data_IF_692666838335
#
_entry.id   IF_692666838335
#
_cell.length_a   1.000
_cell.length_b   1.000
_cell.length_c   1.000
_cell.angle_alpha   90.00
_cell.angle_beta   90.00
_cell.angle_gamma   90.00
#
_symmetry.space_group_name_H-M   'P 1'
#
loop_
_entity.id
_entity.type
_entity.pdbx_description
1 polymer ?
#
# COMPACT_ATOMS: atom_id res chain seq x y z
N UNK A 1 -24.03 5.53 -14.69
CA UNK A 1 -23.05 4.37 -14.16
C UNK A 1 -22.85 4.48 -12.98
N UNK A 2 -22.23 3.85 -12.05
CA UNK A 2 -22.12 4.20 -10.70
C UNK A 2 -20.49 3.23 -10.01
N UNK A 3 -19.73 4.04 -9.61
CA UNK A 3 -18.40 2.79 -8.55
C UNK A 3 -19.48 2.45 -7.38
N UNK A 4 -18.79 1.34 -7.19
CA UNK A 4 -18.80 0.39 -5.86
C UNK A 4 -17.60 0.38 -4.87
N UNK A 5 -16.75 0.08 -5.46
CA UNK A 5 -15.41 -0.23 -4.98
C UNK A 5 -14.20 0.09 -5.66
N UNK A 6 -12.97 0.31 -4.97
CA UNK A 6 -12.02 0.16 -5.69
C UNK A 6 -11.89 -1.42 -5.51
N UNK A 7 -11.49 -1.89 -6.87
CA UNK A 7 -10.84 -3.29 -6.61
C UNK A 7 -9.60 -3.76 -6.62
N UNK A 8 -8.75 -3.39 -7.13
CA UNK A 8 -7.39 -2.92 -6.81
C UNK A 8 -6.93 -1.54 -7.61
N UNK A 9 -5.21 -1.25 -7.08
CA UNK A 9 -4.76 0.07 -7.92
C UNK A 9 -3.34 -1.31 -8.38
N UNK A 10 -2.48 -0.02 -9.68
CA UNK A 10 -1.27 -0.41 -9.74
C UNK A 10 -0.55 0.66 -9.45
N UNK A 11 0.94 -0.16 -8.95
CA UNK A 11 1.82 0.65 -8.07
C UNK A 11 2.98 0.76 -9.39
N UNK A 12 3.89 1.32 -10.30
CA UNK A 12 4.86 0.98 -10.77
C UNK A 12 6.17 1.33 -9.53
N UNK A 13 7.17 0.27 -9.61
CA UNK A 13 8.15 0.10 -8.64
C UNK A 13 9.40 0.44 -9.66
N UNK A 14 10.42 0.34 -9.05
CA UNK A 14 12.00 0.45 -8.78
C UNK A 14 11.92 -0.98 -8.88
N UNK A 15 12.07 -2.15 -8.12
CA UNK A 15 12.01 -3.29 -8.03
C UNK A 15 10.68 -4.07 -7.34
N UNK A 16 10.65 -4.78 -8.28
CA UNK A 16 9.11 -5.77 -7.84
C UNK A 16 9.50 -6.22 -6.09
N UNK A 17 10.73 -7.17 -5.98
CA UNK A 17 11.67 -8.18 -4.85
C UNK A 17 11.38 -7.02 -3.45
N UNK A 18 12.07 -6.23 -4.16
CA UNK A 18 12.44 -4.92 -2.55
C UNK A 18 10.98 -4.60 -2.20
N UNK A 19 9.90 -4.35 -2.79
CA UNK A 19 8.62 -3.78 -3.22
C UNK A 19 7.85 -4.96 -2.27
N UNK A 20 7.93 -6.25 -2.86
CA UNK A 20 7.49 -7.19 -2.21
C UNK A 20 7.29 -7.56 -0.95
N UNK A 21 9.16 -7.54 -0.49
CA UNK A 21 9.28 -7.68 0.93
C UNK A 21 8.99 -6.79 2.00
N UNK A 22 9.07 -5.05 1.49
CA UNK A 22 8.15 -4.45 2.44
C UNK A 22 7.25 -4.50 2.46
N UNK A 23 6.27 -4.61 1.57
CA UNK A 23 4.62 -4.58 2.18
C UNK A 23 4.37 -5.86 2.55
N UNK A 24 4.96 -6.74 2.33
CA UNK A 24 5.05 -8.57 2.97
C UNK A 24 5.41 -8.49 4.64
N UNK A 25 6.54 -7.73 5.11
CA UNK A 25 6.88 -7.76 6.20
C UNK A 25 6.58 -6.54 6.85
N UNK A 26 6.50 -5.39 6.35
CA UNK A 26 5.94 -4.65 7.18
C UNK A 26 4.82 -4.39 6.77
N UNK A 27 3.78 -4.65 6.31
CA UNK A 27 2.22 -3.92 6.32
C UNK A 27 1.22 -5.87 6.29
N UNK A 28 1.92 -7.23 5.97
CA UNK A 28 1.89 -8.28 6.35
C UNK A 28 1.17 -8.71 4.92
N UNK A 29 0.92 -8.15 3.87
CA UNK A 29 0.46 -8.30 2.50
C UNK A 29 0.68 -9.61 2.28
N UNK A 30 0.13 -9.96 1.60
CA UNK A 30 0.60 -11.92 0.61
C UNK A 30 0.72 -11.43 -0.45
N UNK A 31 1.87 -11.77 -0.67
CA UNK A 31 2.58 -11.43 -1.84
C UNK A 31 1.78 -12.92 -3.07
N UNK A 32 1.68 -12.80 -4.03
CA UNK A 32 1.27 -13.89 -5.22
C UNK A 32 1.63 -13.91 -6.66
N UNK A 33 2.39 -14.18 -7.09
CA UNK A 33 2.37 -14.73 -8.64
C UNK A 33 1.19 -14.75 -9.43
N UNK A 34 0.40 -14.24 -10.10
CA UNK A 34 -0.32 -14.46 -11.62
C UNK A 34 -0.10 -14.83 -12.56
N UNK A 35 -0.71 -15.63 -13.64
CA UNK A 35 -0.69 -16.12 -14.65
C UNK A 35 -2.24 -14.73 -15.11
N UNK A 36 -1.71 -13.85 -15.82
CA UNK A 36 -2.69 -12.97 -16.52
C UNK A 36 -3.39 -13.69 -17.79
N UNK A 37 -4.77 -13.30 -17.92
CA UNK A 37 -5.33 -13.32 -19.45
C UNK A 37 -4.81 -13.88 -20.61
N UNK A 38 -3.14 -12.85 -20.97
CA UNK A 38 -2.25 -12.28 -21.68
C UNK A 38 -1.06 -13.56 -21.97
N UNK A 39 -1.49 -14.40 -20.20
CA UNK A 39 -0.15 -14.92 -19.90
C UNK A 39 1.07 -15.24 -19.69
N UNK A 40 1.22 -13.19 -19.03
CA UNK A 40 2.20 -12.93 -18.30
C UNK A 40 1.89 -13.51 -17.24
N UNK A 41 3.12 -13.74 -16.25
CA UNK A 41 3.29 -13.72 -15.12
C UNK A 41 3.04 -12.12 -14.71
N UNK A 42 2.09 -11.87 -13.37
CA UNK A 42 2.32 -10.79 -13.09
C UNK A 42 2.44 -10.63 -11.46
N UNK A 43 2.97 -9.90 -10.44
CA UNK A 43 3.11 -9.94 -8.76
C UNK A 43 1.93 -8.98 -8.47
N UNK A 44 1.51 -9.26 -7.52
CA UNK A 44 0.45 -8.77 -6.42
C UNK A 44 0.30 -8.97 -5.13
N UNK A 45 0.12 -7.51 -4.24
CA UNK A 45 -0.18 -8.21 -2.81
C UNK A 45 -1.32 -7.82 -2.71
N UNK A 46 -1.55 -8.66 -2.17
CA UNK A 46 -3.12 -8.94 -1.39
C UNK A 46 -3.21 -8.62 -0.11
N UNK A 47 -4.15 -7.90 0.33
CA UNK A 47 -4.63 -7.20 1.70
C UNK A 47 -6.45 -7.43 1.92
N UNK A 48 -7.25 -8.18 2.67
CA UNK A 48 -7.79 -8.17 2.92
C UNK A 48 -9.15 -8.87 1.48
N UNK A 49 -9.73 -8.24 0.99
CA UNK A 49 -10.52 -8.95 -0.25
C UNK A 49 -9.74 -7.87 -1.63
N UNK A 50 -8.79 -6.97 -0.94
CA UNK A 50 -8.39 -6.64 -2.36
C UNK A 50 -6.77 -6.57 -2.40
N UNK A 51 -6.43 -5.81 -3.67
CA UNK A 51 -4.37 -6.34 -3.80
C UNK A 51 -3.79 -5.06 -4.89
N UNK A 52 -2.69 -4.80 -4.41
CA UNK A 52 -1.96 -3.99 -5.35
C UNK A 52 -1.23 -4.76 -6.26
N UNK A 53 -1.43 -4.49 -7.87
CA UNK A 53 -0.18 -5.32 -8.59
C UNK A 53 1.09 -3.88 -9.17
N UNK A 54 1.88 -4.90 -8.79
CA UNK A 54 3.54 -4.44 -9.34
C UNK A 54 3.58 -4.27 -10.64
N UNK A 55 4.13 -3.34 -11.46
CA UNK A 55 4.31 -3.33 -11.80
C UNK A 55 5.92 -2.45 -12.38
N UNK A 56 7.20 -3.10 -12.90
CA UNK A 56 8.81 -3.02 -13.05
C UNK A 56 8.71 -1.60 -13.36
N UNK A 57 9.36 -0.63 -13.65
CA UNK A 57 9.84 0.54 -13.87
C UNK A 57 10.60 0.63 -15.34
N UNK A 58 9.82 0.72 -16.50
CA UNK A 58 10.43 0.12 -17.90
C UNK A 58 10.01 -0.93 -18.63
N UNK A 59 9.13 -1.63 -17.50
CA UNK A 59 8.85 -2.77 -17.64
C UNK A 59 6.65 -3.10 -17.82
N UNK A 60 6.27 -1.91 -17.74
CA UNK A 60 5.26 -1.98 -17.32
C UNK A 60 4.41 -2.72 -18.16
N UNK A 61 3.24 -3.54 -17.90
CA UNK A 61 2.01 -4.01 -19.11
C UNK A 61 1.34 -3.28 -19.20
N UNK A 62 0.79 -2.96 -20.79
CA UNK A 62 0.08 -1.97 -20.94
C UNK A 62 -1.63 -2.87 -21.01
N UNK A 63 -2.64 -1.67 -21.02
CA UNK A 63 -2.40 -0.37 -20.82
C UNK A 63 -2.11 0.39 -19.47
N UNK A 64 -1.21 1.02 -19.54
CA UNK A 64 -0.96 1.80 -17.71
C UNK A 64 -1.76 3.35 -17.71
N UNK A 65 -1.10 3.43 -16.53
CA UNK A 65 -0.83 4.81 -16.07
C UNK A 65 0.05 6.14 -16.99
N UNK A 66 -1.01 7.18 -18.02
CA UNK A 66 0.14 8.14 -18.91
C UNK A 66 1.50 8.45 -18.61
N UNK A 67 1.35 9.14 -17.11
CA UNK A 67 2.73 9.12 -16.53
C UNK A 67 2.99 8.19 -15.16
N UNK A 68 2.74 6.86 -15.62
CA UNK A 68 3.66 6.21 -14.88
C UNK A 68 4.89 6.48 -14.02
N UNK A 69 5.31 6.38 -12.68
CA UNK A 69 6.50 6.70 -12.37
C UNK A 69 6.42 6.21 -10.71
N UNK A 70 7.72 5.86 -10.24
CA UNK A 70 7.94 5.17 -9.09
C UNK A 70 7.74 6.95 -7.72
N UNK A 71 7.16 6.17 -6.67
CA UNK A 71 7.48 7.09 -6.04
C UNK A 71 5.95 8.22 -5.96
N UNK A 72 5.14 8.30 -6.52
CA UNK A 72 3.58 9.18 -6.86
C UNK A 72 2.70 8.54 -6.17
N UNK A 73 2.96 7.66 -5.84
CA UNK A 73 1.22 7.01 -4.89
C UNK A 73 1.26 7.72 -3.35
N UNK A 74 -0.07 7.87 -2.75
CA UNK A 74 -0.48 8.68 -1.51
C UNK A 74 -1.56 7.43 -1.24
N UNK A 75 -1.17 6.68 0.19
CA UNK A 75 -2.50 5.75 0.21
C UNK A 75 -2.55 5.28 1.68
N UNK A 76 -4.09 5.87 1.98
CA UNK A 76 -4.88 4.95 3.39
C UNK A 76 -4.62 4.02 3.17
N UNK A 77 -4.47 3.13 4.52
CA UNK A 77 -4.52 1.82 4.87
C UNK A 77 -5.37 1.71 6.38
N UNK A 78 -6.24 0.68 6.05
CA UNK A 78 -6.84 0.33 7.72
C UNK A 78 -6.37 -0.22 7.96
N UNK A 79 -5.88 -0.35 9.47
CA UNK A 79 -5.19 -1.32 10.30
C UNK A 79 -6.04 -2.19 11.71
N UNK A 80 -5.70 -3.17 11.62
CA UNK A 80 -6.41 -3.90 12.63
C UNK A 80 -6.01 -3.62 14.46
N UNK A 81 -4.87 -3.15 14.28
CA UNK A 81 -3.88 -2.43 15.51
C UNK A 81 -4.49 -1.39 16.04
N UNK A 82 -4.04 -1.23 17.15
CA UNK A 82 -4.30 0.14 17.56
C UNK A 82 -3.09 0.94 17.19
N UNK A 83 -3.81 2.23 17.19
CA UNK A 83 -2.45 2.77 16.26
C UNK A 83 -1.02 3.13 17.31
N UNK A 84 -0.95 2.80 18.67
CA UNK A 84 0.25 2.59 19.32
C UNK A 84 0.63 1.26 18.93
N UNK A 85 0.36 0.38 18.68
CA UNK A 85 1.00 -1.48 18.20
C UNK A 85 1.50 -0.87 16.99
N UNK A 86 0.89 -0.24 16.35
CA UNK A 86 1.28 0.32 14.91
C UNK A 86 2.91 0.49 14.74
N UNK A 87 2.77 2.01 15.94
CA UNK A 87 3.85 2.50 16.03
C UNK A 87 4.81 1.61 16.32
N UNK A 88 4.51 0.45 17.86
CA UNK A 88 5.56 -0.42 18.25
C UNK A 88 5.99 -1.06 17.13
N UNK A 89 5.52 -1.54 16.34
CA UNK A 89 5.44 -2.87 14.91
C UNK A 89 6.62 -2.08 13.97
N UNK A 90 6.44 -1.13 13.74
CA UNK A 90 7.27 0.10 12.63
C UNK A 90 8.72 0.12 13.39
N UNK A 91 8.34 0.71 14.70
CA UNK A 91 9.78 1.03 15.00
C UNK A 91 10.37 -0.05 15.42
N UNK A 92 10.05 -1.34 15.91
CA UNK A 92 10.63 -2.54 15.97
C UNK A 92 11.47 -3.21 14.86
N UNK A 93 10.68 -2.87 13.92
CA UNK A 93 11.53 -2.64 12.45
C UNK A 93 12.26 -1.87 12.08
N UNK A 94 12.86 -0.91 13.00
CA UNK A 94 13.60 0.03 12.45
C UNK A 94 13.28 1.48 11.57
N UNK A 95 11.99 1.39 11.52
CA UNK A 95 11.12 2.67 10.54
C UNK A 95 11.17 3.52 11.49
N UNK A 96 11.71 5.28 11.52
CA UNK A 96 11.30 6.32 11.57
C UNK A 96 9.97 6.68 11.09
N UNK A 97 9.28 7.05 11.87
CA UNK A 97 7.25 7.98 11.69
C UNK A 97 7.95 8.62 10.99
N UNK A 98 7.14 9.47 9.80
CA UNK A 98 7.53 10.53 9.21
C UNK A 98 6.34 11.20 9.86
N UNK A 99 5.16 11.07 10.13
CA UNK A 99 4.53 11.90 11.10
C UNK A 99 3.43 11.18 11.98
N UNK A 100 3.24 11.04 13.12
CA UNK A 100 2.01 10.70 13.70
C UNK A 100 2.23 10.43 15.66
N UNK A 101 1.13 9.41 15.98
CA UNK A 101 -0.21 9.75 15.52
C UNK A 101 -1.06 11.01 15.83
N UNK A 102 -1.85 11.62 14.96
CA UNK A 102 -2.06 12.40 14.41
C UNK A 102 -3.39 12.56 13.64
N UNK A 103 -4.91 13.34 14.11
CA UNK A 103 -6.23 13.12 13.80
C UNK A 103 -6.12 13.32 12.59
N UNK A 104 -6.90 12.50 11.41
CA UNK A 104 -7.00 12.41 10.07
C UNK A 104 -8.88 12.29 9.59
N UNK A 105 -8.87 12.94 8.64
CA UNK A 105 -10.59 12.62 8.22
C UNK A 105 -10.61 11.48 7.29
N UNK A 106 -11.14 10.17 7.58
CA UNK A 106 -10.93 9.04 7.12
C UNK A 106 -12.21 9.21 5.91
N UNK A 107 -13.03 8.24 4.72
CA UNK A 107 -14.07 8.27 4.03
C UNK A 107 -15.41 8.27 5.19
N UNK A 108 -15.17 7.29 5.94
CA UNK A 108 -16.43 7.17 6.91
C UNK A 108 -16.34 7.56 8.61
N UNK A 109 -15.41 8.27 8.66
CA UNK A 109 -15.14 9.32 10.29
C UNK A 109 -13.72 9.21 10.26
N UNK A 110 -13.56 10.12 11.46
CA UNK A 110 -12.30 10.55 12.15
C UNK A 110 -11.33 9.30 12.48
N UNK A 111 -9.99 9.46 12.03
CA UNK A 111 -8.84 8.66 11.64
C UNK A 111 -7.55 9.26 12.93
N UNK A 112 -6.78 7.97 13.34
CA UNK A 112 -5.43 7.93 14.07
C UNK A 112 -4.50 7.64 13.28
N UNK A 113 -4.07 8.26 12.39
CA UNK A 113 -2.72 7.93 11.72
C UNK A 113 -1.21 8.24 11.31
N UNK A 114 -0.79 7.37 11.13
CA UNK A 114 0.68 7.29 11.52
C UNK A 114 0.79 7.32 9.68
N UNK A 115 2.26 7.94 9.48
CA UNK A 115 3.04 7.64 8.11
C UNK A 115 4.43 7.45 7.98
N UNK A 116 4.78 6.41 6.72
CA UNK A 116 5.69 6.54 6.34
C UNK A 116 6.23 6.22 5.09
N UNK A 117 7.22 6.10 4.13
CA UNK A 117 7.90 5.59 3.31
C UNK A 117 7.83 4.28 2.74
N UNK A 118 7.54 4.13 1.55
CA UNK A 118 8.02 2.63 1.09
C UNK A 118 9.06 2.92 0.31
N UNK A 119 9.62 1.70 -0.61
CA UNK A 119 11.28 1.74 -1.15
C UNK A 119 11.56 2.86 -2.25
N UNK A 120 10.00 2.74 -2.79
CA UNK A 120 10.12 3.68 -3.78
C UNK A 120 9.54 5.27 -3.61
N UNK A 121 9.38 5.67 -2.20
CA UNK A 121 9.00 6.78 -1.86
C UNK A 121 7.67 6.96 -1.84
N UNK A 122 6.53 6.45 -2.00
CA UNK A 122 5.41 6.31 -1.63
C UNK A 122 4.65 6.45 -0.38
N UNK A 123 3.96 7.93 0.04
CA UNK A 123 3.48 8.13 1.07
C UNK A 123 2.27 7.00 1.42
N UNK A 124 2.83 6.33 2.69
CA UNK A 124 2.09 5.17 3.40
C UNK A 124 0.95 5.46 4.61
N UNK A 125 -0.15 5.85 4.61
CA UNK A 125 -0.97 6.16 5.62
C UNK A 125 -1.22 4.65 6.40
N UNK A 126 -1.16 4.71 7.67
CA UNK A 126 -1.84 3.75 8.04
C UNK A 126 -2.45 3.89 9.31
N UNK A 127 -3.81 3.69 9.39
CA UNK A 127 -4.87 4.28 10.54
C UNK A 127 -5.94 3.45 10.58
N UNK A 128 -6.45 4.13 11.73
CA UNK A 128 -7.46 3.30 12.54
C UNK A 128 -8.86 3.96 12.94
N UNK A 129 -9.88 4.19 12.71
CA UNK A 129 -11.14 4.64 13.03
C UNK A 129 -10.95 4.64 14.63
N UNK A 130 -11.33 6.11 15.29
CA UNK A 130 -11.38 6.51 16.50
C UNK A 130 -13.03 5.90 16.74
N UNK A 131 -13.14 4.84 17.31
CA UNK A 131 -14.19 4.65 18.51
C UNK A 131 -14.48 5.85 19.18
N UNK A 132 -15.88 6.15 19.06
CA UNK A 132 -16.99 7.11 19.59
C UNK A 132 -17.07 6.43 21.19
#
# INVERSE_FOLDING_TARGET
>A
MRVTMLDHLVLTVADIDTSCAFYSKVLGMRHQVFTATDGSERHALYFGDQKINLHQLGQEFKPNAKAAATGTADLCFLVSEPIDGVIAHLTGLGFAIEAGPVARSGATGALDSVYIRDPDGNLIELSRYRVA
#
